data_IF_470026374750
#
_entry.id   IF_470026374750
#
_cell.length_a   1.000
_cell.length_b   1.000
_cell.length_c   1.000
_cell.angle_alpha   90.00
_cell.angle_beta   90.00
_cell.angle_gamma   90.00
#
_symmetry.space_group_name_H-M   'P 1'
#
loop_
_entity.id
_entity.type
_entity.pdbx_description
1 polymer ?
#
# COMPACT_ATOMS: atom_id res chain seq x y z
N UNK A 1 -26.62 7.14 39.24
CA UNK A 1 -28.31 6.88 40.04
C UNK A 1 -29.10 7.76 39.18
N UNK A 2 -29.92 7.28 38.57
CA UNK A 2 -30.79 7.83 37.47
C UNK A 2 -32.03 7.24 37.75
N UNK A 3 -33.19 7.55 38.27
CA UNK A 3 -34.14 7.12 38.47
C UNK A 3 -35.16 6.81 37.13
N UNK A 4 -35.42 5.35 37.00
CA UNK A 4 -36.82 5.10 36.44
C UNK A 4 -38.28 5.42 36.95
N UNK A 5 -39.16 6.36 35.53
CA UNK A 5 -40.20 6.39 35.93
C UNK A 5 -41.12 5.25 35.71
N UNK A 6 -42.30 5.86 36.95
CA UNK A 6 -43.43 4.69 37.38
C UNK A 6 -44.49 4.67 36.15
N UNK A 7 -44.96 3.28 36.18
CA UNK A 7 -46.38 3.69 35.28
C UNK A 7 -47.40 3.68 35.61
N UNK A 8 -47.99 4.85 35.02
CA UNK A 8 -49.44 5.42 34.73
C UNK A 8 -50.52 4.25 34.80
N UNK A 9 -51.60 4.41 35.65
CA UNK A 9 -52.54 3.27 35.56
C UNK A 9 -53.66 3.78 34.75
N UNK A 10 -54.33 2.70 33.65
CA UNK A 10 -55.53 2.58 33.17
C UNK A 10 -56.56 2.67 33.86
N UNK A 11 -57.52 3.48 33.23
CA UNK A 11 -58.79 4.27 33.34
C UNK A 11 -59.70 3.09 33.53
N UNK A 12 -61.01 3.11 34.46
CA UNK A 12 -62.05 1.64 34.31
C UNK A 12 -62.83 1.45 33.75
N UNK A 13 -63.13 0.84 33.03
CA UNK A 13 -64.05 0.29 31.92
C UNK A 13 -65.70 0.09 32.78
N UNK A 14 -66.09 1.16 32.21
CA UNK A 14 -67.83 1.38 32.76
C UNK A 14 -68.80 0.00 32.04
N UNK A 15 -68.84 -0.85 32.58
CA UNK A 15 -70.20 -2.19 32.28
C UNK A 15 -71.29 -2.13 32.34
N UNK A 16 -72.10 -1.36 31.27
CA UNK A 16 -73.38 -0.91 30.61
C UNK A 16 -74.28 -2.47 30.84
N UNK A 17 -74.96 -2.80 31.69
CA UNK A 17 -76.09 -3.69 31.98
C UNK A 17 -76.80 -3.73 30.85
N UNK A 18 -77.33 -3.63 29.84
CA UNK A 18 -78.75 -3.54 28.57
C UNK A 18 -79.29 -4.60 29.10
N UNK A 19 -80.72 -4.21 29.03
CA UNK A 19 -82.13 -5.27 29.04
C UNK A 19 -81.95 -6.29 28.34
N UNK A 20 -82.72 -7.90 28.43
CA UNK A 20 -82.56 -8.43 27.08
C UNK A 20 -83.84 -7.86 26.56
N UNK A 21 -83.40 -7.59 25.20
CA UNK A 21 -83.97 -7.21 23.71
C UNK A 21 -84.31 -8.53 22.69
N UNK A 22 -85.67 -8.88 23.23
CA UNK A 22 -86.19 -10.17 22.02
C UNK A 22 -85.82 -9.99 20.49
N UNK A 23 -84.99 -11.59 20.43
CA UNK A 23 -84.41 -11.44 18.70
C UNK A 23 -84.92 -11.74 17.52
N UNK A 24 -84.60 -11.12 16.68
CA UNK A 24 -85.11 -11.05 15.27
C UNK A 24 -85.20 -12.29 14.49
N UNK A 25 -86.07 -12.81 13.91
CA UNK A 25 -85.82 -14.27 13.53
C UNK A 25 -84.92 -13.94 12.17
N UNK A 26 -83.85 -15.38 12.33
CA UNK A 26 -83.37 -14.91 11.32
C UNK A 26 -83.90 -15.67 10.30
N UNK A 27 -83.93 -14.86 9.38
CA UNK A 27 -83.94 -14.89 8.01
C UNK A 27 -83.20 -15.88 7.37
N UNK A 28 -83.56 -17.40 6.81
CA UNK A 28 -82.65 -18.14 6.30
C UNK A 28 -82.12 -17.60 5.11
N UNK A 29 -81.21 -17.25 4.58
CA UNK A 29 -80.90 -16.79 2.97
C UNK A 29 -80.64 -18.17 2.33
N UNK A 30 -81.01 -18.60 1.65
CA UNK A 30 -80.97 -19.72 0.80
C UNK A 30 -79.67 -19.42 0.08
N UNK A 31 -79.01 -20.01 0.63
CA UNK A 31 -76.91 -20.20 -0.21
C UNK A 31 -77.24 -20.36 -1.40
N UNK A 32 -77.00 -19.89 -2.83
CA UNK A 32 -76.96 -20.59 -4.07
C UNK A 32 -75.51 -21.68 -3.78
N UNK A 33 -75.60 -23.09 -3.68
CA UNK A 33 -74.67 -23.80 -3.82
C UNK A 33 -73.97 -23.11 -5.16
N UNK A 34 -72.61 -22.69 -4.55
CA UNK A 34 -71.57 -22.25 -5.47
C UNK A 34 -70.79 -23.35 -6.21
N UNK A 35 -70.35 -24.04 -7.43
CA UNK A 35 -70.48 -24.51 -8.39
C UNK A 35 -68.91 -24.91 -7.85
N UNK A 36 -68.78 -26.01 -7.09
CA UNK A 36 -67.00 -26.04 -6.66
C UNK A 36 -66.02 -26.02 -7.63
N UNK A 37 -66.32 -26.18 -8.61
CA UNK A 37 -65.32 -25.68 -10.08
C UNK A 37 -65.36 -24.03 -10.24
N UNK A 38 -66.41 -23.34 -9.83
CA UNK A 38 -66.25 -21.96 -10.56
C UNK A 38 -65.41 -21.55 -8.83
N UNK A 39 -64.97 -22.16 -7.72
CA UNK A 39 -64.49 -21.72 -6.32
C UNK A 39 -63.03 -22.48 -6.56
N UNK A 40 -63.09 -23.50 -7.63
CA UNK A 40 -61.65 -23.65 -7.80
C UNK A 40 -60.84 -22.51 -8.52
N UNK A 41 -61.63 -22.26 -10.06
CA UNK A 41 -61.15 -21.14 -10.66
C UNK A 41 -60.99 -20.21 -10.23
N UNK A 42 -62.01 -19.69 -9.55
CA UNK A 42 -61.80 -18.41 -8.65
C UNK A 42 -60.18 -18.35 -7.71
N UNK A 43 -60.23 -19.75 -6.66
CA UNK A 43 -58.89 -19.59 -6.45
C UNK A 43 -57.73 -19.70 -7.33
N UNK A 44 -57.71 -20.28 -8.31
CA UNK A 44 -56.35 -20.84 -9.21
C UNK A 44 -55.86 -18.84 -9.91
N UNK A 45 -57.06 -18.05 -10.30
CA UNK A 45 -56.90 -16.77 -10.63
C UNK A 45 -56.74 -16.05 -10.02
N UNK A 46 -56.71 -15.70 -8.31
CA UNK A 46 -56.28 -15.37 -7.19
C UNK A 46 -55.33 -15.61 -7.03
N UNK A 47 -54.52 -16.90 -7.25
CA UNK A 47 -53.08 -17.00 -7.07
C UNK A 47 -51.98 -16.88 -7.78
N UNK A 48 -52.66 -16.86 -9.60
CA UNK A 48 -52.32 -16.26 -10.56
C UNK A 48 -51.98 -14.80 -10.58
N UNK A 49 -53.07 -14.19 -9.69
CA UNK A 49 -53.20 -12.65 -9.47
C UNK A 49 -52.07 -12.09 -8.86
N UNK A 50 -51.95 -13.37 -7.52
CA UNK A 50 -51.26 -12.61 -6.43
C UNK A 50 -49.48 -12.65 -7.23
N UNK A 51 -49.54 -14.00 -7.67
CA UNK A 51 -48.32 -14.55 -8.22
C UNK A 51 -47.52 -13.35 -9.39
N UNK A 52 -48.84 -13.05 -10.58
CA UNK A 52 -48.20 -11.75 -10.99
C UNK A 52 -47.81 -10.36 -10.69
N UNK A 53 -48.34 -10.36 -9.62
CA UNK A 53 -48.33 -8.98 -9.05
C UNK A 53 -47.56 -9.00 -7.85
N UNK A 54 -46.80 -10.07 -7.51
CA UNK A 54 -45.77 -10.48 -6.75
C UNK A 54 -44.18 -10.38 -7.62
N UNK A 55 -44.89 -10.88 -8.98
CA UNK A 55 -43.35 -11.01 -9.36
C UNK A 55 -43.25 -9.40 -10.60
N UNK A 56 -44.58 -8.77 -10.88
CA UNK A 56 -44.13 -7.23 -11.36
C UNK A 56 -43.78 -6.51 -10.31
N UNK A 57 -43.87 -6.53 -9.21
CA UNK A 57 -43.03 -6.05 -7.84
C UNK A 57 -41.69 -6.08 -7.89
N UNK A 58 -40.99 -7.64 -7.78
CA UNK A 58 -39.47 -8.30 -8.44
C UNK A 58 -39.05 -7.38 -9.04
N UNK A 59 -40.12 -7.09 -10.82
CA UNK A 59 -39.15 -6.96 -12.22
C UNK A 59 -39.33 -5.22 -11.72
N UNK A 60 -39.48 -4.62 -10.69
CA UNK A 60 -39.48 -3.33 -10.34
C UNK A 60 -38.62 -3.00 -9.13
N UNK A 61 -38.32 -4.33 -8.85
CA UNK A 61 -36.95 -4.00 -8.40
C UNK A 61 -35.64 -3.83 -8.59
N UNK A 62 -35.74 -5.19 -9.71
CA UNK A 62 -34.29 -5.53 -10.24
C UNK A 62 -33.52 -4.28 -11.07
N UNK A 63 -33.97 -3.16 -11.62
CA UNK A 63 -33.44 -2.10 -12.03
C UNK A 63 -32.58 -1.33 -11.05
N UNK A 64 -33.46 -1.43 -10.06
CA UNK A 64 -32.71 -0.42 -8.82
C UNK A 64 -31.74 -1.26 -8.38
N UNK A 65 -31.72 -2.45 -8.17
CA UNK A 65 -30.91 -3.44 -7.99
C UNK A 65 -29.53 -3.70 -8.84
N UNK A 66 -29.90 -3.52 -9.74
CA UNK A 66 -28.67 -3.49 -11.22
C UNK A 66 -28.36 -2.09 -10.99
N UNK A 67 -28.94 -1.01 -10.81
CA UNK A 67 -28.01 0.40 -10.27
C UNK A 67 -27.30 0.50 -9.18
N UNK A 68 -27.78 0.15 -8.01
CA UNK A 68 -27.02 0.12 -6.92
C UNK A 68 -25.77 -0.61 -7.46
N UNK A 69 -25.90 -2.19 -7.83
CA UNK A 69 -24.89 -2.45 -8.27
C UNK A 69 -23.47 -1.75 -9.26
N UNK A 70 -24.21 -1.54 -10.15
CA UNK A 70 -23.39 -0.81 -10.97
C UNK A 70 -22.58 0.39 -10.53
N UNK A 71 -23.63 1.67 -9.92
CA UNK A 71 -22.81 2.60 -9.22
C UNK A 71 -22.01 2.07 -8.11
N UNK A 72 -22.32 1.55 -7.92
CA UNK A 72 -21.34 0.67 -6.36
C UNK A 72 -19.79 0.51 -6.84
N UNK A 73 -19.50 -0.57 -8.26
CA UNK A 73 -18.53 -1.04 -8.45
C UNK A 73 -17.76 0.25 -9.44
N UNK A 74 -18.60 1.51 -10.01
CA UNK A 74 -17.94 2.37 -10.77
C UNK A 74 -17.64 3.07 -9.97
N UNK A 75 -18.26 3.65 -8.38
CA UNK A 75 -17.31 4.44 -7.74
C UNK A 75 -16.48 3.76 -6.68
N UNK A 76 -16.79 2.86 -6.46
CA UNK A 76 -15.97 1.73 -5.59
C UNK A 76 -15.17 2.58 -4.19
N UNK A 77 -15.37 3.22 -3.32
CA UNK A 77 -15.19 4.35 -2.61
C UNK A 77 -13.60 3.71 -1.56
N UNK A 78 -14.01 1.96 -1.74
CA UNK A 78 -12.96 1.09 -1.22
C UNK A 78 -11.65 0.59 -1.84
N UNK A 79 -12.24 0.60 -2.93
CA UNK A 79 -11.03 -0.08 -3.91
C UNK A 79 -11.03 -1.40 -3.90
N UNK A 80 -11.84 -1.83 -3.97
CA UNK A 80 -12.62 -3.31 -3.69
C UNK A 80 -12.59 -4.00 -5.38
N UNK A 81 -12.91 -3.12 -5.95
CA UNK A 81 -13.51 -3.71 -7.54
C UNK A 81 -12.51 -3.19 -8.71
N UNK A 82 -12.31 -1.49 -9.10
CA UNK A 82 -11.93 -0.82 -9.61
C UNK A 82 -10.73 -0.09 -9.44
N UNK A 83 -10.81 0.30 -7.95
CA UNK A 83 -10.05 1.35 -6.97
C UNK A 83 -10.95 2.40 -7.11
N UNK A 84 -10.36 3.07 -6.01
CA UNK A 84 -11.34 4.78 -5.87
C UNK A 84 -10.63 6.06 -6.89
N UNK A 85 -11.51 6.56 -7.21
CA UNK A 85 -12.00 8.19 -8.16
C UNK A 85 -10.58 8.48 -8.50
N UNK A 86 -10.07 9.06 -7.14
CA UNK A 86 -8.42 9.59 -6.76
C UNK A 86 -7.60 8.89 -7.77
N UNK A 87 -7.32 7.20 -7.07
CA UNK A 87 -6.32 6.59 -7.42
C UNK A 87 -6.17 6.59 -8.95
N UNK A 88 -7.46 6.45 -9.27
CA UNK A 88 -7.53 6.19 -11.09
C UNK A 88 -7.25 7.21 -11.62
N UNK A 89 -7.56 8.54 -11.09
CA UNK A 89 -7.23 9.87 -11.72
C UNK A 89 -5.71 10.11 -12.30
N UNK A 90 -5.21 9.64 -11.03
CA UNK A 90 -3.51 9.20 -10.74
C UNK A 90 -3.30 8.97 -11.94
N UNK A 91 -3.06 7.43 -12.27
CA UNK A 91 -3.03 6.29 -12.97
C UNK A 91 -3.10 6.98 -14.20
N UNK A 92 -4.57 6.99 -14.45
CA UNK A 92 -4.54 7.84 -16.03
C UNK A 92 -3.97 8.72 -16.29
N UNK A 93 -3.46 9.72 -15.51
CA UNK A 93 -2.38 10.83 -16.20
C UNK A 93 -0.96 10.60 -16.56
N UNK A 94 -0.82 8.96 -15.45
CA UNK A 94 1.02 8.65 -15.39
C UNK A 94 0.82 8.07 -16.80
N UNK A 95 0.13 7.27 -17.07
CA UNK A 95 -0.29 6.06 -18.26
C UNK A 95 -0.50 7.33 -19.72
N UNK A 96 -0.90 8.46 -19.30
CA UNK A 96 -0.60 9.50 -20.54
C UNK A 96 0.48 9.86 -20.42
N UNK A 97 1.47 9.99 -19.94
CA UNK A 97 3.20 10.31 -19.52
C UNK A 97 3.05 11.81 -18.75
N UNK A 98 1.52 11.85 -18.06
CA UNK A 98 2.18 13.25 -17.10
C UNK A 98 2.59 13.38 -16.06
N UNK A 99 3.40 13.80 -15.40
CA UNK A 99 3.50 13.78 -13.88
C UNK A 99 2.14 14.74 -13.12
N UNK A 100 2.07 14.11 -11.61
CA UNK A 100 0.85 14.32 -10.80
C UNK A 100 1.33 15.16 -9.88
N UNK A 101 0.25 16.38 -9.53
CA UNK A 101 0.41 17.52 -8.42
C UNK A 101 -0.26 16.11 -7.07
N UNK A 102 -0.02 17.03 -5.92
CA UNK A 102 -0.70 16.51 -4.94
C UNK A 102 -0.85 15.15 -4.41
N UNK A 103 0.09 13.85 -5.13
CA UNK A 103 -0.35 12.63 -4.83
C UNK A 103 0.04 12.51 -3.34
N UNK A 104 0.97 13.27 -2.76
CA UNK A 104 0.62 12.84 -0.66
C UNK A 104 -0.47 12.60 -0.37
N UNK A 105 -1.62 12.76 -0.77
CA UNK A 105 -2.33 12.48 0.39
C UNK A 105 -3.19 11.38 -0.27
N UNK A 106 -2.73 10.28 -1.39
CA UNK A 106 -2.96 9.21 -1.54
C UNK A 106 -2.42 8.18 -1.25
N UNK A 107 -2.53 6.84 -0.99
CA UNK A 107 -1.88 5.75 -0.86
C UNK A 107 -1.28 4.97 -1.98
N UNK A 108 0.06 5.43 -1.84
CA UNK A 108 0.65 4.72 -3.21
C UNK A 108 0.17 3.41 -3.41
N UNK A 109 -0.09 2.29 -2.52
CA UNK A 109 -0.20 1.05 -2.59
C UNK A 109 -1.48 0.55 -3.61
N UNK A 110 -2.63 1.84 -3.56
CA UNK A 110 -3.69 1.65 -4.74
C UNK A 110 -3.21 2.23 -6.18
N UNK A 111 -1.92 3.32 -6.42
CA UNK A 111 -1.86 3.54 -7.22
C UNK A 111 -1.18 2.46 -8.15
N UNK A 112 -0.11 1.76 -7.07
CA UNK A 112 0.69 0.61 -7.66
C UNK A 112 -0.22 -0.38 -8.16
N UNK A 113 -1.68 -0.89 -7.47
CA UNK A 113 -2.50 -1.86 -7.98
C UNK A 113 -2.87 -1.34 -8.91
N UNK A 114 -3.32 -0.37 -8.90
CA UNK A 114 -4.27 0.23 -10.58
C UNK A 114 -2.98 0.42 -11.68
N UNK A 115 -1.77 0.87 -11.31
CA UNK A 115 -0.63 0.76 -12.35
C UNK A 115 -0.85 -0.64 -12.62
N UNK A 116 -0.36 -1.79 -12.00
CA UNK A 116 -0.03 -3.19 -12.37
C UNK A 116 -1.66 -3.67 -13.08
N UNK A 117 -2.54 -3.30 -13.08
CA UNK A 117 -3.88 -3.63 -13.85
C UNK A 117 -3.78 -3.19 -15.40
N UNK A 118 -3.41 -1.86 -15.28
CA UNK A 118 -3.71 -0.75 -16.37
C UNK A 118 -2.96 -0.97 -17.08
N UNK A 119 -1.66 -0.50 -16.91
CA UNK A 119 -0.26 -0.40 -17.91
C UNK A 119 -0.36 -1.15 -19.17
N UNK A 120 -0.81 -0.51 -19.98
CA UNK A 120 -0.84 -0.98 -22.07
C UNK A 120 0.08 -2.11 -22.49
N UNK A 121 1.63 -1.92 -21.65
CA UNK A 121 2.68 -2.21 -21.81
C UNK A 121 3.46 -3.29 -20.89
N UNK A 122 4.15 -3.90 -20.67
CA UNK A 122 4.78 -4.68 -19.42
C UNK A 122 6.29 -3.48 -19.04
N UNK A 123 6.44 -2.71 -17.93
CA UNK A 123 7.66 -2.21 -18.08
C UNK A 123 8.95 -3.15 -18.60
N UNK A 124 10.15 -2.76 -19.44
CA UNK A 124 11.32 -3.44 -19.23
C UNK A 124 11.62 -4.10 -17.60
N UNK A 125 11.85 -2.61 -16.66
CA UNK A 125 12.32 -2.59 -15.89
C UNK A 125 10.96 -1.99 -14.60
N UNK A 126 11.04 -2.63 -13.10
CA UNK A 126 10.42 -2.12 -12.03
C UNK A 126 11.33 -1.86 -11.19
N UNK A 127 11.46 -0.60 -10.26
CA UNK A 127 11.45 -0.33 -8.55
C UNK A 127 10.66 -0.87 -7.70
N UNK A 128 11.49 -1.38 -6.82
CA UNK A 128 10.02 -1.90 -5.31
C UNK A 128 11.24 -1.77 -4.24
N UNK A 129 10.53 -1.04 -3.36
CA UNK A 129 10.96 -0.72 -2.03
C UNK A 129 10.40 0.20 -1.20
N UNK A 130 11.00 0.59 0.18
CA UNK A 130 10.18 1.67 0.93
C UNK A 130 10.45 3.08 -0.21
N UNK A 131 9.90 4.73 0.64
CA UNK A 131 10.49 5.75 0.64
C UNK A 131 11.85 5.97 -0.16
N UNK A 132 12.37 5.23 0.25
CA UNK A 132 13.82 4.88 -0.40
C UNK A 132 14.37 4.63 -1.89
N UNK A 133 13.33 4.01 -2.19
CA UNK A 133 13.58 4.07 -3.86
C UNK A 133 12.75 4.45 -4.62
N UNK A 134 11.86 5.57 -4.02
CA UNK A 134 10.88 6.99 -4.51
C UNK A 134 11.72 7.41 -5.89
N UNK A 135 13.34 7.68 -5.41
CA UNK A 135 13.97 8.68 -6.06
C UNK A 135 14.79 7.86 -7.25
N UNK A 136 14.42 6.59 -7.78
CA UNK A 136 15.39 5.87 -8.65
C UNK A 136 13.58 6.11 -9.97
N UNK A 137 14.51 6.62 -11.08
CA UNK A 137 13.92 7.04 -12.12
C UNK A 137 14.27 6.16 -13.21
N UNK A 138 13.87 6.85 -14.46
CA UNK A 138 14.80 6.76 -15.82
C UNK A 138 15.95 6.84 -16.12
N UNK A 139 16.25 8.37 -15.36
CA UNK A 139 17.61 8.98 -16.22
C UNK A 139 18.41 7.96 -15.44
N UNK A 140 18.18 7.90 -14.04
CA UNK A 140 19.38 7.14 -12.54
C UNK A 140 19.25 5.53 -12.94
N UNK A 141 18.31 4.67 -13.41
CA UNK A 141 18.23 3.70 -13.77
C UNK A 141 18.73 3.54 -15.18
N UNK A 142 18.56 4.06 -16.09
CA UNK A 142 18.86 4.11 -17.72
C UNK A 142 18.27 3.03 -18.33
N UNK A 143 16.96 3.40 -17.98
CA UNK A 143 15.76 2.64 -18.60
C UNK A 143 14.78 3.11 -18.98
N UNK A 144 14.36 3.66 -20.03
CA UNK A 144 12.97 4.52 -21.24
C UNK A 144 12.15 3.87 -20.29
N UNK A 145 12.03 2.27 -20.39
CA UNK A 145 10.51 1.76 -19.85
C UNK A 145 10.69 1.59 -18.28
N UNK A 146 11.12 1.94 -17.73
CA UNK A 146 11.36 1.99 -15.83
C UNK A 146 9.92 2.20 -15.45
N UNK A 147 9.49 1.60 -14.34
CA UNK A 147 8.50 1.84 -13.50
C UNK A 147 8.52 1.72 -12.09
N UNK A 148 8.73 3.16 -11.26
CA UNK A 148 9.14 2.68 -9.68
C UNK A 148 7.71 2.44 -8.72
N UNK A 149 7.74 1.52 -8.62
CA UNK A 149 6.28 0.88 -7.53
C UNK A 149 6.76 0.58 -6.19
N UNK A 150 7.57 1.76 -5.71
CA UNK A 150 8.33 2.03 -4.61
C UNK A 150 6.79 2.23 -3.35
N UNK A 151 6.30 2.34 -2.38
CA UNK A 151 5.87 2.57 -1.43
C UNK A 151 6.44 3.35 -0.05
N UNK A 152 5.76 4.20 0.31
CA UNK A 152 6.39 5.14 1.60
C UNK A 152 5.71 4.61 2.78
N UNK A 153 6.78 3.47 3.39
CA UNK A 153 6.58 2.60 4.63
C UNK A 153 6.59 1.40 4.33
N UNK A 154 7.03 0.97 2.96
CA UNK A 154 6.67 -0.24 2.59
C UNK A 154 7.59 -1.31 3.74
N UNK A 155 7.13 -2.12 3.94
CA UNK A 155 7.66 -3.57 4.58
C UNK A 155 7.23 -4.70 3.46
N UNK A 156 8.10 -5.70 4.23
CA UNK A 156 8.48 -6.96 3.09
C UNK A 156 7.29 -7.62 2.31
N UNK A 157 5.86 -7.14 2.85
CA UNK A 157 4.61 -7.24 2.49
C UNK A 157 4.48 -6.66 1.04
N UNK A 158 4.20 -5.41 0.96
CA UNK A 158 4.31 -4.23 0.04
C UNK A 158 5.73 -4.85 -0.95
N UNK A 159 6.46 -4.72 -0.60
CA UNK A 159 7.61 -5.27 -1.64
C UNK A 159 7.61 -6.50 -2.56
N UNK A 160 7.10 -7.64 -1.47
CA UNK A 160 6.88 -8.83 -2.86
C UNK A 160 5.35 -8.89 -3.46
N UNK A 161 4.20 -7.95 -2.95
CA UNK A 161 3.04 -7.86 -3.78
C UNK A 161 3.34 -7.16 -5.03
N UNK A 162 4.03 -6.05 -4.69
CA UNK A 162 4.28 -5.25 -5.64
C UNK A 162 4.34 -5.97 -7.14
N UNK A 163 5.70 -6.72 -7.10
CA UNK A 163 5.94 -7.77 -7.96
C UNK A 163 4.73 -8.40 -8.69
N UNK A 164 4.46 -8.95 -7.38
CA UNK A 164 3.26 -10.33 -7.65
C UNK A 164 2.22 -9.62 -8.25
N UNK A 165 1.45 -8.57 -8.22
CA UNK A 165 0.65 -7.58 -8.81
C UNK A 165 1.17 -7.29 -10.25
N UNK A 166 2.26 -7.07 -10.74
CA UNK A 166 2.27 -7.19 -11.75
C UNK A 166 2.10 -8.93 -12.74
N UNK A 167 2.81 -10.07 -12.04
CA UNK A 167 2.96 -11.27 -12.61
C UNK A 167 1.59 -11.28 -12.74
N UNK A 168 0.33 -11.24 -11.95
CA UNK A 168 -1.11 -11.79 -11.68
C UNK A 168 -1.56 -11.14 -13.11
N UNK A 169 -1.20 -10.20 -13.62
CA UNK A 169 -1.80 -9.23 -14.85
C UNK A 169 -1.01 -10.39 -15.75
N UNK A 170 -0.09 -10.83 -16.01
CA UNK A 170 0.62 -11.14 -17.15
C UNK A 170 1.84 -10.20 -17.51
N UNK A 171 2.37 -9.72 -16.88
CA UNK A 171 3.01 -8.37 -17.07
C UNK A 171 4.32 -8.75 -16.26
N UNK A 172 4.91 -9.82 -16.17
CA UNK A 172 6.25 -10.24 -15.48
C UNK A 172 7.29 -8.97 -16.46
N UNK A 173 8.10 -8.16 -15.44
CA UNK A 173 9.26 -7.59 -15.94
C UNK A 173 10.25 -8.53 -15.79
N UNK A 174 10.94 -7.51 -17.22
CA UNK A 174 12.38 -8.39 -17.22
C UNK A 174 13.45 -8.16 -16.15
N UNK A 175 13.12 -7.06 -15.53
CA UNK A 175 14.69 -6.92 -14.61
C UNK A 175 13.42 -6.12 -13.36
N UNK A 176 13.69 -6.50 -12.26
CA UNK A 176 13.21 -6.00 -10.84
C UNK A 176 14.44 -5.43 -9.71
N UNK A 177 14.44 -3.86 -9.87
CA UNK A 177 15.30 -3.29 -8.72
C UNK A 177 14.78 -3.64 -7.78
N UNK A 178 15.33 -3.80 -6.75
CA UNK A 178 15.26 -4.09 -5.32
C UNK A 178 15.72 -3.35 -4.50
N UNK A 179 15.23 -1.75 -3.74
CA UNK A 179 16.30 -0.88 -2.99
C UNK A 179 15.38 -1.78 -1.79
N UNK A 180 16.26 -2.58 -1.18
CA UNK A 180 16.05 -3.35 -0.16
C UNK A 180 16.10 -3.10 1.29
N UNK A 181 15.14 -2.56 2.25
CA UNK A 181 15.57 -2.43 3.51
C UNK A 181 15.73 -3.50 4.57
N UNK A 182 16.69 -2.91 5.80
CA UNK A 182 16.98 -3.75 6.99
C UNK A 182 16.04 -4.82 7.38
N UNK A 183 15.15 -3.61 7.54
CA UNK A 183 13.38 -4.42 8.08
C UNK A 183 12.60 -5.30 8.01
N UNK A 184 13.15 -5.25 6.43
CA UNK A 184 12.37 -6.77 5.48
C UNK A 184 12.83 -8.45 6.03
N UNK A 185 14.16 -8.06 7.42
CA UNK A 185 14.26 -9.49 7.72
C UNK A 185 13.69 -9.04 9.34
N UNK A 186 13.01 -8.12 9.79
CA UNK A 186 12.71 -8.14 11.05
C UNK A 186 10.90 -8.77 11.43
N UNK A 187 11.05 -10.32 11.76
CA UNK A 187 10.33 -10.56 12.17
C UNK A 187 8.94 -10.36 13.17
N UNK A 188 9.12 -8.98 13.50
CA UNK A 188 8.31 -8.79 14.81
C UNK A 188 7.21 -8.18 13.72
N UNK A 189 6.25 -7.95 14.37
CA UNK A 189 4.91 -7.17 13.76
C UNK A 189 5.10 -6.11 13.68
N UNK A 190 5.79 -5.35 14.87
CA UNK A 190 6.23 -3.98 14.90
C UNK A 190 6.52 -3.35 13.64
N UNK A 191 7.39 -4.40 13.15
CA UNK A 191 7.85 -3.83 11.26
C UNK A 191 7.05 -3.75 10.07
N UNK A 192 5.55 -4.10 10.50
CA UNK A 192 4.59 -4.32 9.67
C UNK A 192 3.63 -2.95 9.73
N UNK A 193 3.29 -2.42 8.37
CA UNK A 193 2.85 -1.27 8.43
C UNK A 193 0.94 -1.83 7.94
N UNK A 194 0.06 -0.97 8.92
CA UNK A 194 -1.00 -1.70 8.71
C UNK A 194 -1.92 -1.69 7.63
N UNK A 195 -1.21 -0.56 6.50
CA UNK A 195 -1.82 -0.29 5.26
C UNK A 195 -1.50 -1.52 4.35
N UNK A 196 -0.30 -2.14 4.84
CA UNK A 196 0.04 -3.32 4.01
C UNK A 196 -1.10 -4.51 3.55
N UNK A 197 -1.40 -5.12 2.34
CA UNK A 197 -2.51 -5.94 2.00
C UNK A 197 -1.85 -7.30 2.44
N UNK A 198 -2.15 -7.85 3.83
CA UNK A 198 -1.58 -8.99 4.56
C UNK A 198 -2.21 -10.24 3.93
N UNK A 199 -3.67 -9.95 3.50
CA UNK A 199 -4.31 -11.11 2.62
C UNK A 199 -3.42 -11.57 1.42
N UNK A 200 -3.06 -10.49 0.22
CA UNK A 200 -2.67 -10.56 -0.53
C UNK A 200 -0.89 -11.51 -0.33
N UNK A 201 -0.28 -10.80 0.06
CA UNK A 201 0.69 -11.34 0.82
C UNK A 201 0.25 -12.89 1.20
N UNK A 202 -0.24 -13.49 2.22
CA UNK A 202 -0.51 -14.36 2.63
C UNK A 202 -0.95 -15.54 1.72
N UNK A 203 -1.86 -15.32 0.69
CA UNK A 203 -1.70 -15.82 -0.63
C UNK A 203 -0.80 -15.94 -1.58
N UNK A 204 0.29 -14.86 -1.61
CA UNK A 204 1.57 -15.24 -1.96
C UNK A 204 2.47 -15.96 -1.57
N UNK A 205 2.57 -15.74 -0.05
CA UNK A 205 3.21 -16.91 0.49
C UNK A 205 2.61 -18.20 0.14
N UNK A 206 1.45 -18.46 0.44
CA UNK A 206 0.79 -19.58 0.44
C UNK A 206 0.96 -20.67 -1.12
N UNK A 207 0.68 -20.40 -2.02
CA UNK A 207 0.05 -20.69 -3.35
C UNK A 207 1.20 -20.41 -4.85
N UNK A 208 2.12 -19.60 -4.12
CA UNK A 208 3.07 -19.39 -5.14
C UNK A 208 4.65 -19.85 -4.92
N UNK A 209 4.56 -19.06 -3.34
CA UNK A 209 6.27 -19.65 -2.74
C UNK A 209 6.47 -20.76 -1.86
N UNK A 210 4.94 -21.51 -2.00
CA UNK A 210 4.88 -22.47 -1.27
C UNK A 210 5.74 -22.33 0.55
N UNK A 211 5.37 -21.38 1.16
CA UNK A 211 5.78 -20.74 2.93
C UNK A 211 4.46 -21.36 3.15
N UNK A 212 4.74 -21.55 4.27
CA UNK A 212 3.10 -22.23 5.48
C UNK A 212 2.61 -20.44 5.59
N UNK A 213 1.61 -20.56 5.67
CA UNK A 213 0.88 -19.48 6.12
C UNK A 213 -0.50 -19.95 6.67
N UNK A 214 -1.30 -18.85 7.07
CA UNK A 214 -2.73 -18.91 7.77
C UNK A 214 -3.86 -18.17 6.66
N UNK A 215 -2.93 -18.69 5.46
CA UNK A 215 -4.20 -18.00 4.55
C UNK A 215 -5.16 -18.75 4.27
N UNK A 216 -6.67 -18.26 4.52
CA UNK A 216 -7.59 -19.12 3.77
C UNK A 216 -8.24 -18.39 2.69
N UNK A 217 -8.66 -19.12 1.86
CA UNK A 217 -9.18 -18.72 0.04
C UNK A 217 -10.47 -17.82 0.87
N UNK A 218 -10.71 -16.84 0.16
CA UNK A 218 -11.37 -15.79 0.69
C UNK A 218 -12.85 -15.79 -0.27
N UNK A 219 -13.90 -15.94 0.33
CA UNK A 219 -15.45 -16.26 -0.26
C UNK A 219 -15.60 -15.19 -1.25
N UNK A 220 -15.24 -15.11 -2.61
CA UNK A 220 -15.28 -14.05 -3.85
C UNK A 220 -16.67 -13.79 -3.60
N UNK A 221 -17.66 -14.80 -3.23
CA UNK A 221 -19.10 -14.80 -3.91
C UNK A 221 -19.49 -13.45 -2.31
N UNK A 222 -18.81 -13.50 -0.94
CA UNK A 222 -19.34 -12.77 0.11
C UNK A 222 -18.69 -11.18 -0.54
N UNK A 223 -17.71 -11.06 -1.34
CA UNK A 223 -17.22 -10.07 -1.66
C UNK A 223 -17.84 -9.25 -2.27
N UNK A 224 -18.49 -10.04 -3.93
CA UNK A 224 -19.35 -9.51 -4.61
C UNK A 224 -20.82 -9.51 -3.79
N UNK A 225 -21.41 -9.76 -2.96
CA UNK A 225 -22.39 -9.70 -1.85
C UNK A 225 -22.29 -7.66 -1.56
N UNK A 226 -20.99 -7.59 -1.31
CA UNK A 226 -21.13 -5.96 -0.93
C UNK A 226 -21.32 -5.30 -1.92
N UNK A 227 -21.58 -5.81 -2.97
CA UNK A 227 -22.14 -4.23 -4.41
C UNK A 227 -23.54 -3.69 -3.94
N UNK A 228 -24.38 -5.43 -3.48
CA UNK A 228 -25.61 -5.50 -3.26
C UNK A 228 -26.07 -4.85 -2.00
N UNK A 229 -25.02 -4.90 -1.03
CA UNK A 229 -25.03 -4.23 0.29
C UNK A 229 -26.04 -2.20 0.07
N UNK A 230 -27.17 -2.42 0.95
CA UNK A 230 -27.35 -0.63 0.87
C UNK A 230 -26.66 0.17 2.01
N UNK A 231 -25.92 -0.62 2.95
CA UNK A 231 -24.58 0.42 3.42
C UNK A 231 -23.63 1.23 2.39
N UNK A 232 -22.95 0.05 1.65
CA UNK A 232 -22.00 0.19 0.79
C UNK A 232 -22.45 1.06 -0.03
N UNK A 233 -23.52 1.12 -0.89
CA UNK A 233 -24.22 1.57 -1.65
C UNK A 233 -24.53 3.05 -1.35
N UNK A 234 -24.95 3.05 0.13
CA UNK A 234 -24.90 4.35 0.31
C UNK A 234 -23.47 5.36 0.73
N UNK A 235 -22.64 4.72 1.26
CA UNK A 235 -21.26 5.30 1.41
C UNK A 235 -20.73 5.66 -0.18
N UNK A 236 -21.13 4.71 -1.17
CA UNK A 236 -20.48 5.40 -2.20
C UNK A 236 -21.10 6.64 -3.13
N UNK A 237 -22.93 7.13 -3.02
CA UNK A 237 -23.35 8.12 -2.80
C UNK A 237 -22.93 9.25 -2.23
N UNK A 238 -22.56 8.90 -1.26
CA UNK A 238 -21.88 10.14 -0.03
C UNK A 238 -20.79 10.14 -0.77
N UNK A 239 -20.05 9.59 -0.91
CA UNK A 239 -18.77 10.20 -1.41
C UNK A 239 -18.81 10.54 -2.48
N UNK A 240 -19.52 10.16 -3.87
CA UNK A 240 -20.09 11.01 -4.65
C UNK A 240 -20.28 12.42 -4.75
N UNK A 241 -21.10 12.45 -4.34
CA UNK A 241 -21.77 13.52 -4.16
C UNK A 241 -21.04 14.38 -3.10
N UNK A 242 -20.03 13.85 -1.95
CA UNK A 242 -19.13 14.36 -1.65
C UNK A 242 -18.73 15.46 -2.26
N UNK A 243 -17.84 14.61 -3.22
CA UNK A 243 -16.71 15.28 -4.23
C UNK A 243 -17.14 15.45 -5.69
N UNK A 244 -18.55 15.34 -5.39
CA UNK A 244 -19.28 15.90 -6.79
C UNK A 244 -18.99 15.35 -8.29
N UNK A 245 -19.18 13.88 -7.92
CA UNK A 245 -18.24 12.91 -8.82
C UNK A 245 -17.08 13.49 -9.93
N UNK A 246 -16.29 14.24 -8.90
CA UNK A 246 -14.55 14.32 -9.04
C UNK A 246 -13.73 13.33 -8.32
N UNK A 247 -12.61 13.09 -9.20
CA UNK A 247 -11.12 12.55 -8.30
C UNK A 247 -10.85 13.54 -7.32
N UNK A 248 -11.22 13.30 -6.34
CA UNK A 248 -10.63 14.91 -5.45
C UNK A 248 -10.78 13.73 -4.18
N UNK A 249 -9.92 14.13 -2.95
CA UNK A 249 -10.08 13.77 -2.01
C UNK A 249 -9.48 14.68 -0.91
N UNK A 250 -10.40 14.51 0.46
CA UNK A 250 -10.55 15.95 1.15
C UNK A 250 -9.41 15.95 2.69
N UNK A 251 -8.52 16.75 2.25
CA UNK A 251 -7.14 16.46 3.62
C UNK A 251 -7.95 16.84 5.08
N UNK A 252 -6.81 16.72 5.85
CA UNK A 252 -7.25 16.53 7.57
C UNK A 252 -7.71 17.85 7.63
N UNK A 253 -7.74 19.08 7.04
CA UNK A 253 -8.09 20.50 7.35
C UNK A 253 -9.48 20.70 6.82
N UNK A 254 -9.70 19.73 5.52
CA UNK A 254 -11.05 19.98 5.01
C UNK A 254 -10.83 20.46 3.95
N UNK A 255 -9.83 20.71 3.37
CA UNK A 255 -9.45 21.31 2.07
C UNK A 255 -9.95 20.41 0.56
N UNK A 256 -10.50 20.66 -0.38
CA UNK A 256 -10.59 19.78 -1.80
C UNK A 256 -9.38 19.87 -2.40
N UNK A 257 -9.01 18.23 -2.61
CA UNK A 257 -7.05 18.00 -3.22
C UNK A 257 -7.50 17.88 -4.59
N UNK A 258 -7.13 18.06 -5.59
CA UNK A 258 -7.21 18.09 -7.06
C UNK A 258 -6.24 16.97 -7.43
N UNK A 259 -6.16 16.31 -8.62
CA UNK A 259 -5.13 15.41 -9.28
C UNK A 259 -4.76 15.80 -10.46
N UNK A 260 -3.87 17.07 -10.85
CA UNK A 260 -3.69 17.65 -12.26
C UNK A 260 -2.35 16.82 -12.81
N UNK A 261 -2.56 16.97 -13.88
CA UNK A 261 -1.23 17.44 -14.94
C UNK A 261 0.02 18.29 -13.93
N UNK A 262 1.30 18.37 -13.72
CA UNK A 262 2.01 19.32 -13.71
C UNK A 262 2.15 20.09 -14.70
N UNK A 263 1.67 21.51 -14.19
CA UNK A 263 2.13 22.87 -15.27
C UNK A 263 3.39 23.33 -14.98
N UNK A 264 3.99 23.58 -16.09
CA UNK A 264 5.48 23.97 -16.14
C UNK A 264 6.59 23.53 -16.04
N UNK A 265 7.59 24.08 -15.44
CA UNK A 265 9.04 23.27 -14.58
C UNK A 265 8.66 22.21 -13.74
N UNK A 266 8.56 20.84 -13.82
CA UNK A 266 8.31 19.87 -12.27
C UNK A 266 9.89 20.68 -11.59
N UNK A 267 10.63 20.92 -11.68
CA UNK A 267 11.98 21.09 -10.98
C UNK A 267 11.57 22.18 -10.11
N UNK A 268 10.47 23.16 -10.55
CA UNK A 268 10.12 24.32 -10.03
C UNK A 268 8.69 24.47 -8.88
N UNK A 269 8.42 22.98 -9.01
CA UNK A 269 7.30 22.90 -8.32
C UNK A 269 7.24 23.06 -6.80
N UNK A 270 6.31 23.67 -5.55
CA UNK A 270 6.63 23.92 -4.57
C UNK A 270 5.70 22.83 -3.70
N UNK A 271 5.21 21.61 -3.87
CA UNK A 271 4.87 20.55 -3.50
C UNK A 271 5.84 19.30 -4.24
N UNK A 272 5.32 17.92 -3.64
CA UNK A 272 6.45 17.05 -4.26
C UNK A 272 5.28 16.42 -5.41
N UNK A 273 5.65 15.83 -6.59
CA UNK A 273 4.64 15.65 -7.71
C UNK A 273 5.16 13.94 -8.20
N UNK A 274 4.43 12.86 -8.37
CA UNK A 274 4.53 11.77 -8.70
C UNK A 274 4.60 11.70 -10.25
N UNK A 275 5.85 11.54 -10.50
CA UNK A 275 6.20 11.42 -12.40
C UNK A 275 5.47 10.54 -12.85
N UNK A 276 5.69 10.60 -14.22
CA UNK A 276 5.14 9.71 -14.98
C UNK A 276 5.55 7.93 -14.52
N UNK A 277 6.98 8.08 -14.52
CA UNK A 277 7.56 6.49 -14.70
C UNK A 277 7.50 6.26 -13.24
N UNK A 278 6.56 6.58 -12.05
CA UNK A 278 6.21 6.06 -10.75
C UNK A 278 7.12 6.89 -9.59
N UNK A 279 8.24 7.49 -10.55
CA UNK A 279 9.12 7.91 -8.98
C UNK A 279 8.65 9.62 -8.59
N UNK A 280 9.52 9.48 -7.16
CA UNK A 280 8.87 11.20 -6.79
C UNK A 280 10.33 12.09 -6.90
N UNK A 281 9.90 13.07 -7.52
CA UNK A 281 10.24 14.55 -7.48
C UNK A 281 9.81 15.48 -6.19
N UNK A 282 10.67 15.65 -4.81
CA UNK A 282 10.24 16.52 -3.98
C UNK A 282 10.31 17.38 -4.04
N UNK A 283 9.59 18.29 -3.49
CA UNK A 283 9.44 19.99 -3.78
C UNK A 283 10.89 20.55 -3.93
N UNK A 284 10.66 21.83 -3.99
CA UNK A 284 11.70 23.03 -4.37
C UNK A 284 12.98 23.16 -2.83
N UNK A 285 11.64 23.39 -2.24
CA UNK A 285 12.14 23.33 -0.82
C UNK A 285 13.03 22.59 -0.52
N UNK A 286 12.54 21.09 -0.06
CA UNK A 286 12.63 20.18 0.41
C UNK A 286 13.91 19.47 -0.34
N UNK A 287 14.45 19.79 -1.69
CA UNK A 287 15.23 19.62 -2.54
C UNK A 287 16.66 20.19 -2.40
N UNK A 288 16.15 21.53 -2.01
CA UNK A 288 17.80 22.81 -1.93
C UNK A 288 17.84 23.34 -0.43
N UNK A 289 17.95 22.31 0.46
CA UNK A 289 18.32 22.40 1.66
C UNK A 289 19.56 22.72 1.85
N UNK A 290 19.89 23.35 2.67
CA UNK A 290 21.45 23.44 3.22
C UNK A 290 21.94 22.75 3.91
N UNK A 291 23.08 21.87 4.07
CA UNK A 291 23.69 20.68 4.83
C UNK A 291 23.15 20.77 6.04
N UNK A 292 23.37 22.14 6.65
CA UNK A 292 23.34 22.19 8.25
C UNK A 292 21.65 22.01 8.63
N UNK A 293 20.34 21.69 7.40
CA UNK A 293 19.37 21.54 7.46
C UNK A 293 19.57 19.77 7.20
N UNK A 294 19.95 19.79 6.51
CA UNK A 294 19.97 18.05 5.56
C UNK A 294 20.35 17.24 7.19
N UNK A 295 21.32 17.96 8.49
CA UNK A 295 22.39 17.46 9.37
C UNK A 295 21.13 17.60 10.51
N UNK A 296 20.09 18.45 10.48
CA UNK A 296 19.11 18.82 11.12
C UNK A 296 18.59 17.60 11.31
N UNK A 297 17.41 17.48 10.22
CA UNK A 297 16.68 15.90 9.79
C UNK A 297 17.37 14.59 10.13
N UNK A 298 18.79 14.77 9.37
CA UNK A 298 19.78 13.50 10.06
C UNK A 298 19.59 12.88 11.70
N UNK A 299 19.73 14.27 12.58
CA UNK A 299 19.51 14.02 14.48
C UNK A 299 18.56 14.25 14.37
N UNK A 300 17.21 14.38 14.44
CA UNK A 300 15.83 14.28 14.40
C UNK A 300 15.28 12.92 14.05
N UNK A 301 16.21 11.83 12.93
CA UNK A 301 15.52 10.96 12.20
C UNK A 301 16.28 9.85 13.14
N UNK A 302 17.24 9.98 14.49
CA UNK A 302 18.16 9.17 15.57
C UNK A 302 17.18 9.32 16.26
N UNK A 303 16.18 10.75 16.90
CA UNK A 303 15.34 10.52 18.00
C UNK A 303 13.96 9.77 17.68
N UNK A 304 13.27 9.22 16.00
CA UNK A 304 12.27 9.16 15.64
C UNK A 304 12.52 7.44 14.99
N UNK A 305 13.93 6.96 15.13
CA UNK A 305 14.36 5.65 14.47
C UNK A 305 13.33 4.42 15.24
N UNK A 306 12.88 4.40 16.44
CA UNK A 306 11.88 3.29 16.45
C UNK A 306 10.60 3.18 15.82
N UNK A 307 10.58 4.33 14.27
CA UNK A 307 9.11 4.50 14.14
C UNK A 307 9.56 3.96 12.75
N UNK A 308 11.18 3.16 12.40
CA UNK A 308 11.35 2.14 11.66
C UNK A 308 11.61 1.08 11.65
N UNK A 309 11.08 0.34 13.45
CA UNK A 309 11.19 -0.64 13.92
C UNK A 309 12.51 -1.70 14.27
N UNK A 310 13.57 -0.36 13.92
CA UNK A 310 14.67 -1.18 14.45
C UNK A 310 15.45 -1.36 15.34
N UNK A 311 14.73 -1.00 16.72
CA UNK A 311 14.65 -1.76 17.90
C UNK A 311 14.96 -2.89 18.53
N UNK A 312 15.32 -3.46 18.80
CA UNK A 312 15.20 -4.65 19.59
C UNK A 312 14.70 -5.17 18.41
N UNK A 313 15.87 -5.52 17.30
CA UNK A 313 16.25 -6.67 16.10
C UNK A 313 17.62 -6.72 16.29
N UNK A 314 17.40 -8.22 17.11
CA UNK A 314 18.46 -8.99 17.59
C UNK A 314 19.23 -9.87 16.44
N UNK A 315 18.32 -10.36 15.83
CA UNK A 315 18.66 -11.58 14.66
C UNK A 315 17.47 -11.60 13.70
N UNK A 316 17.95 -12.20 12.35
CA UNK A 316 17.21 -12.24 11.48
C UNK A 316 16.04 -12.96 11.34
N UNK A 317 15.32 -12.88 10.89
CA UNK A 317 13.75 -13.78 11.30
C UNK A 317 14.23 -14.93 10.03
N UNK A 318 14.39 -15.98 9.95
CA UNK A 318 14.00 -17.32 9.50
C UNK A 318 12.97 -17.86 8.73
N UNK A 319 11.82 -17.15 9.01
CA UNK A 319 10.70 -17.06 8.25
C UNK A 319 11.01 -15.68 6.69
N UNK A 320 11.33 -14.79 7.17
CA UNK A 320 12.00 -13.15 6.35
C UNK A 320 12.96 -14.08 5.35
N UNK A 321 13.87 -14.59 5.91
CA UNK A 321 15.14 -15.36 4.92
C UNK A 321 14.50 -16.18 3.95
N UNK A 322 13.07 -17.29 4.42
CA UNK A 322 12.94 -18.14 3.75
C UNK A 322 12.17 -17.37 2.44
N UNK A 323 11.44 -16.68 2.72
CA UNK A 323 10.57 -15.94 1.99
C UNK A 323 11.14 -15.02 0.94
N UNK A 324 12.17 -14.64 1.34
CA UNK A 324 12.97 -13.48 0.42
C UNK A 324 14.03 -14.43 -0.66
N UNK A 325 14.62 -15.73 -0.23
CA UNK A 325 15.06 -16.78 -1.28
C UNK A 325 14.12 -17.28 -2.09
N UNK A 326 12.76 -17.73 -1.73
CA UNK A 326 11.58 -18.17 -2.49
C UNK A 326 11.05 -17.33 -3.62
N UNK A 327 11.14 -15.77 -2.34
CA UNK A 327 10.47 -14.57 -3.72
C UNK A 327 11.90 -14.62 -4.86
N UNK A 328 13.08 -14.42 -4.49
CA UNK A 328 13.94 -14.26 -5.73
C UNK A 328 14.11 -15.33 -6.84
N UNK A 329 13.82 -16.54 -6.13
CA UNK A 329 13.91 -17.73 -7.06
C UNK A 329 12.43 -17.88 -8.17
N UNK A 330 11.51 -17.60 -7.23
CA UNK A 330 10.30 -16.99 -8.12
C UNK A 330 10.25 -16.24 -9.26
N UNK A 331 10.88 -15.13 -9.05
CA UNK A 331 11.29 -13.83 -9.86
C UNK A 331 11.68 -14.50 -10.99
N UNK A 332 13.15 -14.77 -10.63
CA UNK A 332 13.91 -15.47 -11.34
C UNK A 332 13.23 -16.17 -12.48
N UNK A 333 12.47 -17.21 -11.84
CA UNK A 333 11.49 -18.71 -12.89
C UNK A 333 10.67 -17.95 -13.63
N UNK A 334 9.89 -16.46 -13.45
CA UNK A 334 9.22 -15.50 -14.55
C UNK A 334 10.31 -15.02 -15.06
N UNK A 335 11.58 -15.42 -15.38
CA UNK A 335 12.48 -14.78 -16.06
C UNK A 335 12.88 -13.19 -15.89
N UNK A 336 12.70 -12.82 -14.66
CA UNK A 336 12.87 -11.97 -14.17
C UNK A 336 14.02 -11.31 -13.79
N UNK A 337 15.46 -10.60 -14.39
CA UNK A 337 16.93 -10.92 -13.49
C UNK A 337 16.25 -9.73 -11.97
N UNK A 338 16.75 -10.37 -10.93
CA UNK A 338 16.32 -9.27 -9.59
C UNK A 338 18.01 -8.62 -9.48
N UNK A 339 17.87 -7.38 -8.94
CA UNK A 339 19.31 -6.61 -8.79
C UNK A 339 18.82 -6.08 -7.64
N UNK A 340 19.77 -5.98 -6.60
CA UNK A 340 19.34 -5.48 -5.23
C UNK A 340 20.49 -4.42 -5.16
N UNK A 341 19.80 -3.57 -4.53
CA UNK A 341 20.27 -1.91 -4.27
C UNK A 341 19.94 -1.70 -2.91
N UNK A 342 21.51 -1.46 -1.97
CA UNK A 342 21.30 -1.00 -0.42
C UNK A 342 21.71 0.64 -0.99
N UNK A 343 20.42 1.37 -0.66
CA UNK A 343 20.33 2.44 -0.09
C UNK A 343 21.12 3.27 0.96
N UNK A 344 22.42 4.03 1.05
CA UNK A 344 22.71 4.10 2.50
C UNK A 344 22.21 4.80 3.15
N UNK A 345 22.63 5.47 4.67
CA UNK A 345 21.60 5.87 5.64
C UNK A 345 22.97 7.43 5.13
N UNK A 346 22.21 8.06 6.10
CA UNK A 346 23.09 9.48 5.83
C UNK A 346 24.12 9.17 7.02
N UNK A 347 25.47 9.75 6.87
CA UNK A 347 26.44 9.44 7.88
C UNK A 347 26.51 9.71 9.50
N UNK A 348 25.47 10.74 9.48
CA UNK A 348 25.15 11.48 10.93
C UNK A 348 24.31 10.20 11.69
N UNK A 349 23.24 9.80 10.87
CA UNK A 349 22.40 8.44 11.37
C UNK A 349 23.10 7.36 11.45
N UNK A 350 23.90 6.46 10.50
CA UNK A 350 24.39 5.44 10.26
C UNK A 350 26.12 5.60 11.41
N UNK A 351 26.35 6.83 11.98
CA UNK A 351 27.47 7.12 12.78
C UNK A 351 26.65 6.73 14.01
N UNK A 352 25.30 7.82 14.59
CA UNK A 352 24.53 7.11 15.45
C UNK A 352 24.43 5.02 15.95
N UNK A 353 23.77 5.16 14.75
CA UNK A 353 23.93 3.40 14.80
C UNK A 353 25.32 2.91 15.58
N UNK A 354 25.93 3.07 14.97
CA UNK A 354 27.75 2.62 15.40
C UNK A 354 27.55 2.82 16.82
N UNK A 355 26.98 3.61 18.19
CA UNK A 355 27.72 4.17 18.94
C UNK A 355 26.74 2.87 20.05
N UNK A 356 25.69 2.28 19.31
CA UNK A 356 24.68 1.56 20.29
C UNK A 356 24.92 0.57 19.43
N UNK A 357 26.21 -0.61 18.81
CA UNK A 357 25.71 -1.82 18.06
C UNK A 357 25.28 -2.93 18.67
N UNK A 358 24.83 -2.64 19.91
CA UNK A 358 24.05 -4.50 20.91
C UNK A 358 22.34 -3.89 20.78
N UNK A 359 22.20 -2.36 20.39
CA UNK A 359 21.00 -2.39 20.15
C UNK A 359 20.16 -2.51 18.96
N UNK A 360 21.03 -2.59 18.06
CA UNK A 360 20.38 -2.32 16.07
C UNK A 360 22.08 -3.81 15.66
N UNK A 361 21.84 -4.54 16.52
CA UNK A 361 22.77 -6.04 15.78
C UNK A 361 21.96 -6.45 14.65
N UNK A 362 20.38 -6.93 14.63
CA UNK A 362 20.20 -7.16 13.18
C UNK A 362 19.99 -6.38 12.14
N UNK A 363 19.98 -5.00 12.13
CA UNK A 363 20.82 -4.24 11.20
C UNK A 363 22.02 -4.45 10.55
N UNK A 364 23.43 -4.39 11.48
CA UNK A 364 24.84 -4.89 11.15
C UNK A 364 24.60 -5.98 10.06
N UNK A 365 23.52 -7.05 10.93
CA UNK A 365 23.69 -8.19 10.14
C UNK A 365 23.29 -8.42 8.91
N UNK A 366 21.96 -7.65 8.39
CA UNK A 366 21.50 -7.69 7.44
C UNK A 366 22.24 -7.77 5.89
N UNK A 367 22.95 -6.57 5.99
CA UNK A 367 23.80 -6.26 4.88
C UNK A 367 24.93 -7.26 4.69
N UNK A 368 25.41 -8.01 5.40
CA UNK A 368 26.41 -8.63 5.36
C UNK A 368 25.59 -10.62 5.17
N UNK A 369 24.80 -10.88 5.65
CA UNK A 369 23.60 -11.59 5.28
C UNK A 369 23.46 -11.62 3.38
N UNK A 370 22.72 -10.53 3.24
CA UNK A 370 22.98 -10.24 1.80
C UNK A 370 24.25 -9.97 0.86
N UNK A 371 25.04 -9.64 1.28
CA UNK A 371 25.87 -9.59 0.65
C UNK A 371 26.43 -11.19 0.59
N UNK A 372 26.67 -12.69 1.36
CA UNK A 372 26.85 -13.47 1.44
C UNK A 372 25.70 -14.01 0.22
N UNK A 373 24.61 -13.79 0.74
CA UNK A 373 23.22 -14.51 -0.08
C UNK A 373 23.62 -14.02 -2.54
N UNK A 374 23.91 -13.31 -1.90
CA UNK A 374 24.24 -12.59 -3.52
C UNK A 374 25.48 -13.34 -4.20
N UNK A 375 26.60 -13.64 -3.29
CA UNK A 375 27.57 -14.16 -3.90
C UNK A 375 27.69 -15.50 -3.87
N UNK A 376 26.57 -16.27 -3.21
CA UNK A 376 26.41 -17.77 -3.10
C UNK A 376 25.13 -17.92 -4.11
N UNK A 377 24.37 -16.85 -4.90
CA UNK A 377 23.14 -17.16 -5.79
C UNK A 377 23.69 -16.30 -7.32
N UNK A 378 24.92 -15.65 -7.38
CA UNK A 378 24.95 -15.05 -8.41
C UNK A 378 24.12 -13.60 -8.21
N UNK A 379 23.54 -13.37 -7.69
CA UNK A 379 22.93 -11.81 -7.45
C UNK A 379 23.45 -10.78 -7.51
N UNK A 380 23.26 -9.77 -8.30
CA UNK A 380 23.64 -8.58 -8.51
C UNK A 380 23.08 -7.50 -7.28
N UNK A 381 24.15 -6.92 -6.40
CA UNK A 381 23.96 -6.05 -5.38
C UNK A 381 25.37 -4.72 -5.47
N UNK A 382 24.57 -3.95 -5.43
CA UNK A 382 24.91 -2.24 -5.42
C UNK A 382 24.93 -1.63 -4.32
N UNK A 383 25.81 -0.74 -3.69
CA UNK A 383 25.30 -0.01 -3.24
C UNK A 383 26.04 -0.48 -1.27
N UNK A 384 25.52 0.10 -0.25
CA UNK A 384 25.51 -0.22 1.24
C UNK A 384 24.63 0.42 1.86
N UNK A 385 24.43 -0.07 2.89
CA UNK A 385 24.01 1.15 4.16
C UNK A 385 24.84 1.79 4.88
N UNK A 386 26.32 1.44 5.12
CA UNK A 386 27.15 2.23 5.46
C UNK A 386 27.86 2.99 4.23
N UNK A 387 27.40 4.65 4.68
CA UNK A 387 27.59 5.45 3.63
C UNK A 387 29.43 5.37 3.77
N UNK A 388 30.16 5.14 4.25
CA UNK A 388 31.66 5.14 4.34
C UNK A 388 32.13 3.97 3.11
N UNK A 389 31.10 2.89 2.76
CA UNK A 389 31.57 2.23 2.00
C UNK A 389 31.19 2.62 0.62
N UNK A 390 30.46 3.52 0.03
CA UNK A 390 30.71 4.69 -1.19
C UNK A 390 31.32 5.73 -1.32
N UNK A 391 32.20 5.80 -2.43
CA UNK A 391 33.18 6.02 -2.65
C UNK A 391 32.73 7.75 -3.13
N UNK A 392 33.16 9.03 -2.30
CA UNK A 392 32.54 10.69 -2.53
C UNK A 392 31.08 10.62 -2.39
N UNK A 393 30.65 9.59 -1.54
CA UNK A 393 29.30 9.93 -1.31
C UNK A 393 29.64 11.15 0.12
N UNK A 394 28.54 12.59 0.03
CA UNK A 394 28.66 13.23 1.00
C UNK A 394 26.90 13.67 1.63
N UNK A 395 27.07 14.17 2.62
CA UNK A 395 25.92 15.12 3.28
C UNK A 395 25.04 15.40 2.18
N UNK A 396 25.20 16.32 1.74
CA UNK A 396 24.87 17.08 0.54
C UNK A 396 23.98 16.05 -0.49
N UNK A 397 23.98 14.93 -0.76
CA UNK A 397 23.64 13.68 -1.32
C UNK A 397 22.12 13.11 -1.18
N UNK A 398 22.26 13.47 0.42
CA UNK A 398 20.84 13.28 0.92
C UNK A 398 19.99 14.45 1.28
N UNK A 399 18.74 14.23 1.33
CA UNK A 399 17.70 15.37 1.76
C UNK A 399 17.15 15.36 3.18
N UNK A 400 17.66 14.15 3.91
CA UNK A 400 17.77 13.74 5.21
C UNK A 400 18.12 12.92 5.57
N UNK A 401 18.04 12.04 6.75
CA UNK A 401 18.35 10.81 7.66
C UNK A 401 18.46 9.64 6.89
N UNK A 402 17.73 9.47 5.90
CA UNK A 402 17.47 8.25 5.12
C UNK A 402 17.19 8.30 3.69
N UNK A 403 16.99 9.43 3.12
CA UNK A 403 16.68 9.91 1.62
C UNK A 403 17.50 10.06 0.67
N UNK A 404 18.17 9.45 -0.36
CA UNK A 404 19.32 9.72 -0.77
C UNK A 404 18.88 10.30 -2.25
N UNK A 405 19.31 11.40 -2.44
CA UNK A 405 18.89 12.49 -3.98
C UNK A 405 19.84 11.57 -5.15
N UNK A 406 19.26 11.69 -6.68
CA UNK A 406 19.48 11.81 -7.67
C UNK A 406 20.96 11.41 -7.74
N UNK A 407 22.00 12.88 -7.37
CA UNK A 407 23.31 12.63 -7.25
C UNK A 407 23.64 11.36 -6.27
N UNK A 408 23.29 11.30 -5.05
CA UNK A 408 23.97 10.21 -4.31
C UNK A 408 23.97 8.57 -4.88
N UNK A 409 22.44 8.49 -5.68
CA UNK A 409 22.31 7.08 -6.16
C UNK A 409 23.32 6.77 -7.11
N UNK A 410 23.57 8.02 -8.17
CA UNK A 410 24.61 7.99 -9.07
C UNK A 410 26.09 7.38 -8.51
N UNK A 411 26.21 7.54 -7.31
CA UNK A 411 27.82 7.05 -6.55
C UNK A 411 27.34 5.56 -6.16
N UNK A 412 26.42 5.05 -5.76
CA UNK A 412 26.73 3.63 -5.88
C UNK A 412 25.49 2.83 -6.56
N UNK A 413 25.03 3.43 -7.45
CA UNK A 413 24.02 2.35 -8.59
C UNK A 413 25.06 2.78 -10.19
N UNK A 414 25.53 1.69 -10.78
CA UNK A 414 25.39 2.09 -12.06
C UNK A 414 24.61 2.32 -13.20
N UNK A 415 23.72 1.96 -12.53
CA UNK A 415 22.42 2.29 -13.57
C UNK A 415 22.13 0.39 -13.75
N UNK A 416 20.76 -0.13 -14.92
CA UNK A 416 20.43 -1.35 -15.19
C UNK A 416 21.16 -2.26 -15.99
N UNK A 417 21.36 -0.75 -16.95
CA UNK A 417 22.08 -1.57 -18.37
C UNK A 417 23.45 -2.04 -18.35
N UNK A 418 24.16 -1.01 -17.06
CA UNK A 418 25.94 -1.27 -16.72
C UNK A 418 26.00 -3.04 -15.77
N UNK A 419 24.83 -3.18 -14.84
CA UNK A 419 24.78 -3.96 -13.99
C UNK A 419 24.63 -5.15 -14.79
N UNK A 420 23.17 -5.42 -16.02
CA UNK A 420 23.50 -6.50 -16.46
C UNK A 420 24.53 -6.95 -17.58
N UNK A 421 24.93 -5.75 -17.52
CA UNK A 421 26.51 -6.20 -18.87
C UNK A 421 27.23 -6.40 -17.74
N UNK A 422 27.33 -6.60 -16.42
CA UNK A 422 28.44 -6.46 -15.56
C UNK A 422 27.93 -8.30 -15.28
N UNK A 423 26.96 -8.68 -15.67
CA UNK A 423 26.36 -9.91 -14.83
C UNK A 423 26.57 -10.90 -16.04
N UNK A 424 26.25 -10.77 -17.12
CA UNK A 424 26.28 -11.76 -18.39
C UNK A 424 28.09 -11.41 -18.46
N UNK A 425 28.80 -10.46 -18.84
CA UNK A 425 30.11 -10.73 -18.46
C UNK A 425 31.20 -11.46 -17.52
N UNK A 426 30.31 -11.47 -16.65
CA UNK A 426 30.97 -12.29 -15.29
C UNK A 426 31.72 -11.08 -14.30
N UNK A 427 31.48 -9.99 -14.30
CA UNK A 427 32.48 -8.65 -14.37
C UNK A 427 31.84 -8.08 -13.09
N UNK A 428 30.52 -8.65 -12.39
CA UNK A 428 30.74 -8.02 -11.25
C UNK A 428 31.22 -8.27 -9.95
N UNK A 429 31.56 -6.76 -9.44
CA UNK A 429 32.14 -6.94 -8.14
C UNK A 429 31.55 -7.76 -7.09
N UNK A 430 32.90 -8.60 -6.32
CA UNK A 430 32.34 -9.71 -5.51
C UNK A 430 31.70 -8.98 -4.43
N UNK A 431 30.42 -9.23 -3.72
CA UNK A 431 29.74 -8.62 -2.90
C UNK A 431 30.95 -8.79 -1.54
N UNK A 432 31.43 -9.81 -0.94
CA UNK A 432 32.12 -9.89 -0.09
C UNK A 432 33.35 -9.15 0.63
N UNK A 433 34.06 -8.20 -1.20
CA UNK A 433 35.05 -7.10 -0.20
C UNK A 433 34.32 -6.20 -0.47
N UNK A 434 33.04 -5.64 0.02
CA UNK A 434 32.42 -4.29 0.59
C UNK A 434 32.37 -4.77 1.98
N UNK A 435 33.29 -4.12 3.56
CA UNK A 435 33.23 -4.13 4.54
C UNK A 435 32.07 -3.46 5.46
N UNK A 436 31.12 -3.22 5.49
CA UNK A 436 30.45 -2.23 6.18
C UNK A 436 31.07 -2.05 7.94
N UNK A 437 30.78 -1.08 8.35
CA UNK A 437 31.23 -1.04 9.57
C UNK A 437 29.58 -1.52 10.42
N UNK A 438 30.37 -2.07 11.58
CA UNK A 438 29.13 -2.11 13.16
C UNK A 438 29.51 -1.95 14.03
N UNK A 439 30.59 -1.46 14.22
CA UNK A 439 31.05 -0.67 15.34
C UNK A 439 31.53 0.36 15.45
N UNK A 440 31.78 1.09 16.28
CA UNK A 440 33.03 2.48 16.11
C UNK A 440 34.36 1.98 16.45
N UNK A 441 34.69 0.91 16.67
CA UNK A 441 35.89 0.08 16.95
C UNK A 441 36.32 -0.51 15.81
N UNK A 442 35.61 -0.47 15.01
CA UNK A 442 35.61 -1.90 13.78
C UNK A 442 37.22 -1.48 13.10
N UNK A 443 38.08 -1.96 13.16
CA UNK A 443 39.65 -2.03 12.46
C UNK A 443 39.09 -1.62 10.88
N UNK A 444 38.12 -2.30 10.35
CA UNK A 444 38.28 -2.11 8.59
C UNK A 444 37.68 -0.93 8.57
N UNK A 445 36.69 0.47 9.63
CA UNK A 445 36.22 1.75 9.58
C UNK A 445 37.71 2.40 9.01
N UNK A 446 38.17 2.60 7.77
CA UNK A 446 38.55 3.81 8.20
C UNK A 446 37.81 5.10 8.21
N UNK A 447 38.82 6.06 9.60
CA UNK A 447 37.90 7.63 9.67
C UNK A 447 37.14 8.04 8.10
N UNK A 448 36.35 8.48 7.90
CA UNK A 448 36.05 9.55 6.95
C UNK A 448 36.79 10.57 7.71
N UNK A 449 37.40 11.14 6.42
CA UNK A 449 38.14 12.76 6.67
C UNK A 449 37.77 13.47 7.26
N UNK A 450 37.05 14.26 8.72
CA UNK A 450 36.64 15.35 9.39
C UNK A 450 35.58 14.98 10.04
N UNK A 451 35.42 13.51 10.61
CA UNK A 451 34.94 13.19 12.18
C UNK A 451 35.85 13.92 13.30
N UNK A 452 35.85 14.47 13.60
CA UNK A 452 36.57 15.04 15.46
C UNK A 452 35.12 15.09 16.15
N UNK A 453 35.57 13.86 17.45
CA UNK A 453 34.35 13.99 18.14
C UNK A 453 34.79 14.66 19.17
N UNK A 454 34.37 16.09 19.00
CA UNK A 454 34.55 17.33 20.08
C UNK A 454 33.19 17.80 19.79
N UNK A 455 32.39 17.18 20.82
CA UNK A 455 31.08 17.96 21.42
C UNK A 455 30.64 17.33 22.76
N UNK A 456 31.51 17.66 23.92
CA UNK A 456 31.39 18.19 24.88
C UNK A 456 29.88 19.20 24.84
N UNK A 457 28.44 18.65 25.44
CA UNK A 457 27.36 18.91 25.49
C UNK A 457 28.45 19.88 27.13
N UNK A 458 28.46 20.71 27.07
CA UNK A 458 28.40 22.27 28.63
C UNK A 458 26.95 22.28 28.60
N UNK A 459 26.46 21.29 29.63
CA UNK A 459 24.94 21.55 30.69
C UNK A 459 25.14 23.18 31.10
N UNK A 460 25.02 24.10 30.96
CA UNK A 460 24.73 25.59 31.28
C UNK A 460 22.97 25.05 31.96
N UNK A 461 23.67 25.13 33.57
CA UNK A 461 23.07 25.29 34.35
C UNK A 461 22.40 26.65 34.62
N UNK A 462 21.20 27.04 34.35
CA UNK A 462 21.04 28.72 34.76
C UNK A 462 19.30 28.75 35.21
#
# INVERSE_FOLDING_TARGET
MAKSPTPIPAPPVKIHRGAPGSAPARQRTCRKKVNPFVLFLRGLARRLYFGIKTAFKFLLFVPVLVFMVAFSYNVDRSGLFQGALAPRRIVDLMLQGYDVTNFEQMDEREVVQLFAQDVPETPEAIGIGSSRVLQFNRENTGVESFFNMGVTGADVRDNMTSYYKMVTYGKAPKVLLWSIDPWVFYGSEAAFDARADADLYNEFLAKVLNVPTDYEEPDKVELWKALADPAYFQGNVDYYIKNRGQATVTDDEGNTIEFNPVEGDPYNQTTSIKRSDGSVLYDVAFRNQTEDQIRTLAAEACMSFNSVHMEGFDELSQTQIQAFDSFVRYAQSQGTTVILVLSPWHPYLYGYLLTEPENHKGFFQVENWLRQYCADNNVPIYGSYDPACIEGLQETDFFDGLHCGGTGIARFFPGIPQALSDLQNGTLANPLDVHPRTSLEDPNAQPAEGETPDGEVTQQEG
#
